data_IF_513746419242
#
_entry.id   IF_513746419242
#
_cell.length_a   1.000
_cell.length_b   1.000
_cell.length_c   1.000
_cell.angle_alpha   90.00
_cell.angle_beta   90.00
_cell.angle_gamma   90.00
#
_symmetry.space_group_name_H-M   'P 1'
#
loop_
_entity.id
_entity.type
_entity.pdbx_description
1 polymer ?
#
# COMPACT_ATOMS: atom_id res chain seq x y z
N UNK A 1 4.30 15.39 12.13
CA UNK A 1 4.56 14.09 11.80
C UNK A 1 5.84 14.09 10.95
N UNK A 2 6.72 13.29 10.52
CA UNK A 2 7.36 12.73 9.16
C UNK A 2 7.62 11.37 8.97
N UNK A 3 7.22 11.14 7.76
CA UNK A 3 7.04 10.24 6.95
C UNK A 3 8.07 9.78 6.46
N UNK A 4 9.03 8.58 5.97
CA UNK A 4 9.73 8.27 5.05
C UNK A 4 9.49 7.17 4.09
N UNK A 5 9.44 7.29 3.07
CA UNK A 5 8.83 6.78 2.06
C UNK A 5 9.25 6.34 0.75
N UNK A 6 9.12 5.16 -0.01
CA UNK A 6 9.78 5.21 -0.91
C UNK A 6 8.53 5.37 -2.41
N UNK A 7 8.77 5.91 -3.19
CA UNK A 7 7.96 6.43 -4.00
C UNK A 7 7.34 5.29 -4.67
N UNK A 8 6.02 4.71 -4.86
CA UNK A 8 5.52 4.05 -5.31
C UNK A 8 5.59 2.66 -4.85
N UNK A 9 6.25 2.51 -3.51
CA UNK A 9 5.42 1.77 -3.13
C UNK A 9 4.84 1.46 -1.61
N UNK A 10 4.64 0.96 -0.79
CA UNK A 10 3.07 0.63 0.22
C UNK A 10 3.60 1.62 1.51
N UNK A 11 4.76 2.28 1.44
CA UNK A 11 4.47 3.61 2.09
C UNK A 11 3.48 5.19 1.12
N UNK A 12 2.95 4.46 -0.10
CA UNK A 12 2.06 5.68 -0.73
C UNK A 12 0.54 5.25 0.49
N UNK A 13 0.58 3.95 1.00
CA UNK A 13 -0.76 4.32 1.72
C UNK A 13 -0.79 5.56 3.14
N UNK A 14 0.21 5.20 3.86
CA UNK A 14 0.31 6.36 5.06
C UNK A 14 0.72 7.46 4.65
N UNK A 15 0.80 8.07 2.95
CA UNK A 15 1.02 9.06 2.69
C UNK A 15 -0.03 9.58 1.94
N UNK A 16 -0.76 8.65 1.63
CA UNK A 16 -2.07 8.95 1.43
C UNK A 16 -2.86 9.70 2.61
N UNK A 17 -3.04 8.67 3.76
CA UNK A 17 -3.39 8.92 5.02
C UNK A 17 -3.03 10.35 5.53
N UNK A 18 -2.25 10.81 5.37
CA UNK A 18 -1.37 12.04 6.06
C UNK A 18 -2.11 13.03 5.21
N UNK A 19 -2.43 13.38 3.85
CA UNK A 19 -2.96 14.30 3.07
C UNK A 19 -4.24 14.13 3.37
N UNK A 20 -4.85 12.80 3.55
CA UNK A 20 -6.51 13.09 3.58
C UNK A 20 -6.54 14.04 5.37
N UNK A 21 -6.10 13.45 6.30
CA UNK A 21 -6.13 14.23 7.75
C UNK A 21 -5.91 15.73 7.25
N UNK A 22 -4.78 15.91 6.28
CA UNK A 22 -5.01 17.72 6.21
C UNK A 22 -4.42 18.78 7.31
N UNK A 23 -3.19 18.23 7.89
CA UNK A 23 -2.33 18.54 9.08
C UNK A 23 -1.16 18.61 8.32
N UNK A 24 -0.61 19.77 9.15
CA UNK A 24 0.93 19.23 8.36
C UNK A 24 1.73 18.34 8.65
N UNK A 25 2.36 17.77 7.65
CA UNK A 25 3.12 16.69 7.57
C UNK A 25 4.96 17.24 6.73
N UNK A 26 5.69 16.17 7.25
CA UNK A 26 7.06 15.97 6.32
C UNK A 26 6.86 15.05 5.68
N UNK A 27 7.37 14.50 4.36
CA UNK A 27 7.19 13.20 3.27
C UNK A 27 8.70 13.36 2.69
N UNK A 28 9.87 12.62 3.41
CA UNK A 28 10.85 12.31 2.75
C UNK A 28 11.30 10.86 1.65
N UNK A 29 10.99 11.23 0.90
CA UNK A 29 11.86 10.33 -0.69
C UNK A 29 13.05 9.63 0.21
N UNK A 30 12.67 8.37 0.55
CA UNK A 30 14.44 8.05 0.79
C UNK A 30 14.81 6.97 -0.51
N UNK A 31 16.08 6.49 -0.29
CA UNK A 31 16.70 5.08 -1.29
C UNK A 31 17.00 3.95 -0.50
N UNK A 32 17.04 3.03 -1.49
CA UNK A 32 16.94 1.54 -0.43
C UNK A 32 18.36 1.54 0.03
N UNK A 33 19.16 2.33 -0.49
CA UNK A 33 20.63 2.04 0.10
C UNK A 33 20.50 3.15 1.62
N UNK A 34 19.71 4.23 1.67
CA UNK A 34 19.35 5.33 2.83
C UNK A 34 18.54 4.18 3.85
N UNK A 35 17.80 3.22 3.63
CA UNK A 35 16.76 2.52 4.57
C UNK A 35 18.08 1.60 5.37
N UNK A 36 18.72 1.35 4.53
CA UNK A 36 20.05 0.16 5.33
C UNK A 36 21.52 1.03 6.14
N UNK A 37 21.27 2.72 6.11
CA UNK A 37 22.43 3.32 6.77
C UNK A 37 22.14 3.31 7.92
N UNK A 38 23.36 3.41 8.64
CA UNK A 38 23.21 3.20 10.25
C UNK A 38 22.30 4.25 10.51
N UNK A 39 22.20 5.79 10.11
CA UNK A 39 21.19 6.43 10.79
C UNK A 39 20.02 6.21 10.62
N UNK A 40 19.13 5.52 9.86
CA UNK A 40 17.97 5.11 9.76
C UNK A 40 17.82 3.67 10.12
N UNK A 41 18.72 3.22 10.31
CA UNK A 41 18.85 1.63 11.13
C UNK A 41 18.18 1.85 12.77
N UNK A 42 19.03 2.98 13.10
CA UNK A 42 18.88 3.57 14.64
C UNK A 42 17.32 3.85 14.97
N UNK A 43 16.55 4.64 13.74
CA UNK A 43 15.06 4.78 13.89
C UNK A 43 14.33 3.56 13.82
N UNK A 44 14.66 2.75 12.70
CA UNK A 44 13.93 1.40 12.00
C UNK A 44 14.70 0.14 12.02
N UNK A 45 15.08 -0.20 12.87
CA UNK A 45 16.26 -1.73 12.94
C UNK A 45 15.70 -2.41 11.49
N UNK A 46 14.53 -2.49 11.03
CA UNK A 46 14.46 -3.60 10.10
C UNK A 46 14.68 -2.67 8.59
N UNK A 47 14.86 -1.89 9.09
CA UNK A 47 15.89 -1.16 7.35
C UNK A 47 14.20 -1.26 5.95
N UNK A 48 13.54 -0.62 6.29
CA UNK A 48 12.16 -0.76 5.67
C UNK A 48 11.31 1.06 5.77
N UNK A 49 10.57 1.02 4.71
CA UNK A 49 9.14 1.98 4.93
C UNK A 49 8.41 1.24 4.77
N UNK A 50 7.09 1.88 5.23
CA UNK A 50 6.88 3.43 5.80
C UNK A 50 7.49 3.27 7.32
N UNK A 51 8.16 4.08 7.68
CA UNK A 51 8.28 4.68 9.56
C UNK A 51 7.67 6.07 9.30
N UNK A 52 7.13 6.24 10.54
CA UNK A 52 6.41 7.61 11.07
C UNK A 52 6.97 7.82 12.18
N UNK A 53 7.47 9.23 11.99
CA UNK A 53 8.42 10.01 13.33
C UNK A 53 7.01 10.66 13.88
N UNK A 54 6.88 10.62 14.77
CA UNK A 54 6.25 11.86 15.74
C UNK A 54 6.52 12.69 17.15
N UNK A 55 7.37 13.45 16.90
CA UNK A 55 8.29 13.66 17.96
C UNK A 55 9.42 12.95 18.12
N UNK A 56 9.48 12.34 19.35
CA UNK A 56 10.60 10.97 20.12
C UNK A 56 9.84 9.52 19.80
N UNK A 57 8.60 9.59 19.08
CA UNK A 57 8.33 8.58 18.91
C UNK A 57 8.33 7.91 17.31
N UNK A 58 8.72 6.99 17.21
CA UNK A 58 9.09 5.85 15.73
C UNK A 58 8.67 5.29 15.77
N UNK A 59 7.68 4.74 14.86
CA UNK A 59 6.62 3.71 14.16
C UNK A 59 6.54 3.65 13.24
N UNK A 60 7.08 1.78 12.77
CA UNK A 60 6.93 1.35 11.49
C UNK A 60 5.74 0.61 11.37
N UNK A 61 5.46 -0.27 10.88
CA UNK A 61 4.20 -1.44 10.00
C UNK A 61 3.12 -0.53 9.29
N UNK A 62 2.94 0.14 8.10
CA UNK A 62 1.32 0.08 7.20
C UNK A 62 0.46 0.04 8.47
N UNK A 63 -0.30 -0.84 8.69
CA UNK A 63 -1.33 -1.31 9.54
C UNK A 63 -1.48 -0.48 10.98
N UNK A 64 -0.17 -0.50 11.57
CA UNK A 64 0.26 0.10 12.78
C UNK A 64 0.01 1.73 12.65
N UNK A 65 0.62 2.60 11.68
CA UNK A 65 0.66 3.52 11.43
C UNK A 65 -0.71 4.70 11.14
N UNK A 66 -1.34 3.73 10.14
CA UNK A 66 -2.76 3.77 9.77
C UNK A 66 -3.78 3.49 10.87
N UNK A 67 -3.75 2.91 11.95
CA UNK A 67 -4.21 2.82 13.28
C UNK A 67 -4.06 4.09 14.69
N UNK A 68 -2.95 4.15 14.54
CA UNK A 68 -2.19 5.13 14.99
C UNK A 68 -2.68 6.74 14.79
N UNK A 69 -2.66 6.94 13.10
CA UNK A 69 -3.29 8.20 12.85
C UNK A 69 -4.60 8.02 12.77
N UNK A 70 -5.56 7.09 12.74
CA UNK A 70 -7.21 7.06 12.61
C UNK A 70 -7.60 7.16 14.10
N UNK A 71 -6.66 6.81 14.76
CA UNK A 71 -7.09 6.88 16.56
C UNK A 71 -6.67 8.45 16.72
N UNK A 72 -5.91 9.63 16.33
CA UNK A 72 -5.60 10.69 16.83
C UNK A 72 -6.18 11.70 15.59
N UNK A 73 -6.70 11.22 14.77
CA UNK A 73 -7.93 12.00 13.41
C UNK A 73 -9.18 11.35 12.80
N UNK A 74 -9.80 10.59 14.03
CA UNK A 74 -11.16 10.02 13.49
C UNK A 74 -12.03 10.34 12.82
N UNK A 75 -11.85 12.06 12.81
CA UNK A 75 -12.96 12.72 11.81
C UNK A 75 -12.21 12.67 10.40
N UNK A 76 -10.95 12.17 10.25
CA UNK A 76 -10.79 12.08 8.77
C UNK A 76 -11.10 10.15 7.82
N UNK A 77 -11.54 9.76 9.32
CA UNK A 77 -12.46 8.70 8.66
C UNK A 77 -11.41 7.59 7.85
N UNK A 78 -10.41 7.83 7.78
CA UNK A 78 -9.29 6.71 7.40
C UNK A 78 -9.93 5.27 7.00
N UNK A 79 -10.81 4.63 7.63
CA UNK A 79 -11.74 3.10 7.06
C UNK A 79 -12.71 3.54 6.66
N UNK A 80 -12.96 4.71 6.20
CA UNK A 80 -13.92 4.96 5.11
C UNK A 80 -15.66 5.40 5.92
N UNK A 81 -15.41 5.11 7.58
CA UNK A 81 -16.38 5.26 7.98
C UNK A 81 -16.22 5.71 9.55
N UNK A 82 -17.04 6.01 10.55
CA UNK A 82 -16.69 6.35 11.88
C UNK A 82 -17.44 5.22 12.95
N UNK A 83 -18.39 3.97 12.88
CA UNK A 83 -18.99 3.00 13.28
C UNK A 83 -17.52 1.85 13.36
N UNK A 84 -17.78 1.75 14.73
CA UNK A 84 -17.09 -0.16 14.56
C UNK A 84 -16.75 -0.82 13.77
N UNK A 85 -18.17 -1.32 13.44
CA UNK A 85 -18.18 -2.94 12.62
C UNK A 85 -17.90 -2.32 11.05
N UNK A 86 -18.26 -1.17 11.04
CA UNK A 86 -17.55 -0.78 8.99
C UNK A 86 -16.22 -0.50 8.86
N UNK A 87 -15.61 0.03 10.20
CA UNK A 87 -14.30 0.20 10.31
C UNK A 87 -13.35 -1.30 10.37
N UNK A 88 -14.20 -1.84 11.07
CA UNK A 88 -13.55 -3.85 10.99
C UNK A 88 -13.62 -3.96 9.79
N UNK A 89 -14.68 -3.74 8.97
CA UNK A 89 -14.68 -4.70 7.54
C UNK A 89 -13.96 -3.85 7.06
N UNK A 90 -13.02 -2.72 6.82
CA UNK A 90 -11.94 -1.91 5.89
C UNK A 90 -10.72 -2.51 6.82
N UNK A 91 -10.62 -2.67 8.16
CA UNK A 91 -9.52 -2.74 8.34
C UNK A 91 -9.18 -4.77 8.29
N UNK A 92 -10.30 -5.41 8.07
CA UNK A 92 -10.33 -6.74 7.46
C UNK A 92 -9.73 -6.82 5.77
N UNK A 93 -9.97 -5.97 4.84
CA UNK A 93 -10.06 -5.73 4.02
C UNK A 93 -8.37 -5.39 3.98
N UNK A 94 -7.76 -4.02 4.80
CA UNK A 94 -6.23 -3.30 4.73
C UNK A 94 -5.00 -4.93 4.95
N UNK A 95 -5.88 -5.56 6.17
CA UNK A 95 -5.06 -6.79 6.46
C UNK A 95 -5.10 -8.08 5.44
N UNK A 96 -5.95 -8.23 4.81
CA UNK A 96 -5.88 -9.16 3.45
C UNK A 96 -4.42 -8.66 2.51
N UNK A 97 -5.07 -7.30 2.29
CA UNK A 97 -3.55 -6.39 1.08
C UNK A 97 -2.56 -6.49 1.75
N UNK A 98 -2.21 -6.24 3.18
CA UNK A 98 -0.77 -6.29 3.98
C UNK A 98 -0.29 -7.16 3.69
N UNK A 99 -1.04 -8.63 4.48
CA UNK A 99 -0.54 -9.44 5.11
C UNK A 99 -0.30 -10.49 4.04
N UNK A 100 -1.27 -10.75 2.88
CA UNK A 100 -1.60 -11.89 2.13
C UNK A 100 -1.07 -11.39 0.85
N UNK A 101 -1.70 -10.03 0.33
CA UNK A 101 -1.32 -9.63 -0.74
C UNK A 101 0.12 -9.55 -1.18
N UNK A 102 0.07 -8.26 -0.40
CA UNK A 102 1.05 -7.70 -1.06
C UNK A 102 2.69 -8.85 -0.85
N UNK A 103 2.43 -9.64 0.14
CA UNK A 103 3.78 -10.56 0.10
C UNK A 103 4.05 -11.93 -1.29
N UNK A 104 2.78 -11.73 -2.14
CA UNK A 104 2.69 -12.54 -2.94
C UNK A 104 3.65 -11.72 -4.34
N UNK A 105 3.59 -10.64 -4.04
CA UNK A 105 4.64 -9.79 -4.97
C UNK A 105 5.94 -9.96 -4.35
N UNK A 106 6.34 -10.53 -3.29
CA UNK A 106 8.49 -11.12 -3.04
C UNK A 106 9.12 -11.35 -3.98
N UNK A 107 8.83 -12.27 -4.77
CA UNK A 107 9.35 -12.64 -5.82
C UNK A 107 9.71 -12.03 -6.83
N UNK A 108 8.77 -10.97 -7.25
CA UNK A 108 8.93 -10.12 -8.36
C UNK A 108 9.92 -8.83 -7.84
N UNK A 109 10.14 -8.36 -6.34
CA UNK A 109 10.70 -7.52 -6.42
C UNK A 109 12.17 -7.33 -5.33
N UNK A 110 12.11 -8.69 -4.28
CA UNK A 110 13.09 -9.34 -3.81
C UNK A 110 13.45 -10.73 -4.14
N UNK A 111 14.00 -11.29 -5.32
CA UNK A 111 14.73 -12.45 -5.27
C UNK A 111 14.92 -12.92 -4.60
N UNK A 112 15.09 -14.13 -4.19
CA UNK A 112 16.01 -14.78 -3.42
C UNK A 112 17.46 -15.39 -3.38
N UNK A 113 17.84 -15.30 -2.51
CA UNK A 113 19.54 -15.24 -2.43
C UNK A 113 19.69 -16.59 -3.09
N UNK A 114 18.90 -17.45 -3.03
CA UNK A 114 19.07 -18.88 -2.97
C UNK A 114 18.87 -19.04 -4.61
N UNK A 115 18.12 -18.31 -4.88
CA UNK A 115 17.45 -18.48 -6.76
C UNK A 115 18.17 -18.03 -7.82
N UNK A 116 18.61 -16.75 -7.44
CA UNK A 116 19.21 -15.51 -7.88
C UNK A 116 20.01 -15.88 -9.65
N UNK A 117 20.51 -17.24 -9.36
CA UNK A 117 21.55 -17.38 -10.21
C UNK A 117 21.10 -18.25 -10.91
N UNK A 118 19.65 -18.43 -10.67
CA UNK A 118 18.97 -19.78 -11.71
C UNK A 118 17.49 -19.30 -11.89
N UNK A 119 17.62 -18.73 -13.39
CA UNK A 119 16.88 -18.08 -14.19
C UNK A 119 15.57 -18.87 -14.59
N UNK A 120 15.66 -19.84 -14.71
CA UNK A 120 14.37 -20.67 -15.09
C UNK A 120 13.64 -21.24 -14.33
N UNK A 121 14.51 -21.62 -12.32
CA UNK A 121 13.63 -21.66 -11.22
C UNK A 121 13.13 -20.13 -10.55
N UNK A 122 13.51 -19.07 -10.75
CA UNK A 122 13.12 -17.65 -10.90
C UNK A 122 11.67 -17.39 -11.84
N UNK A 123 12.05 -17.81 -12.68
CA UNK A 123 10.71 -18.01 -13.65
C UNK A 123 9.46 -18.69 -13.36
N UNK A 124 9.65 -19.79 -12.61
CA UNK A 124 8.78 -20.68 -12.43
C UNK A 124 7.84 -20.29 -11.11
N UNK A 125 8.90 -19.76 -10.08
CA UNK A 125 8.30 -18.67 -9.30
C UNK A 125 7.65 -17.62 -8.98
N UNK A 126 7.58 -16.80 -10.12
CA UNK A 126 7.26 -15.46 -10.61
C UNK A 126 5.50 -16.20 -10.93
N UNK A 127 6.14 -16.94 -11.82
CA UNK A 127 4.59 -17.73 -12.47
C UNK A 127 3.43 -17.91 -11.49
N UNK A 128 3.95 -18.72 -11.03
CA UNK A 128 3.34 -19.20 -9.40
C UNK A 128 2.77 -17.94 -8.38
N UNK A 129 3.91 -16.86 -8.08
CA UNK A 129 3.19 -15.94 -7.32
C UNK A 129 2.34 -15.20 -8.45
N UNK A 130 2.30 -15.09 -9.71
CA UNK A 130 1.68 -13.79 -10.55
C UNK A 130 0.06 -15.03 -10.85
N UNK A 131 -0.16 -16.06 -10.51
CA UNK A 131 -1.27 -16.92 -10.30
C UNK A 131 -1.53 -16.83 -8.96
N UNK A 132 -1.04 -16.91 -8.12
CA UNK A 132 -1.37 -16.53 -6.60
C UNK A 132 -1.89 -14.57 -6.42
N UNK A 133 -1.23 -13.74 -7.10
CA UNK A 133 -1.78 -12.42 -7.23
C UNK A 133 -3.01 -12.57 -7.24
N UNK A 134 -3.09 -13.37 -9.04
CA UNK A 134 -4.38 -12.74 -8.96
C UNK A 134 -5.68 -13.90 -8.98
N UNK A 135 -5.21 -14.51 -8.13
CA UNK A 135 -6.19 -15.57 -7.12
C UNK A 135 -6.65 -14.34 -6.05
N UNK A 136 -5.86 -13.90 -5.49
CA UNK A 136 -6.24 -12.53 -4.36
C UNK A 136 -6.78 -11.35 -4.87
N UNK A 137 -6.69 -11.33 -6.08
CA UNK A 137 -7.53 -10.13 -6.85
C UNK A 137 -8.39 -10.36 -7.33
N UNK A 138 -8.99 -11.65 -7.81
CA UNK A 138 -10.30 -11.84 -8.16
C UNK A 138 -11.23 -12.26 -6.90
N UNK A 139 -10.82 -12.43 -6.20
CA UNK A 139 -11.77 -12.34 -4.47
C UNK A 139 -11.84 -10.68 -4.25
N UNK A 140 -10.54 -9.45 -4.69
CA UNK A 140 -11.43 -8.22 -4.43
C UNK A 140 -12.37 -7.60 -5.39
N UNK A 141 -11.82 -8.22 -6.79
CA UNK A 141 -13.01 -7.76 -7.52
C UNK A 141 -14.11 -8.19 -7.62
N UNK A 142 -14.50 -9.65 -6.80
CA UNK A 142 -15.87 -9.85 -6.54
C UNK A 142 -16.33 -9.06 -5.33
N UNK A 143 -15.78 -8.37 -4.46
CA UNK A 143 -16.04 -7.22 -3.67
C UNK A 143 -16.91 -6.21 -4.52
N UNK A 144 -16.14 -5.89 -5.31
CA UNK A 144 -16.43 -4.56 -6.19
C UNK A 144 -17.27 -4.66 -7.30
N UNK A 145 -17.98 -5.96 -6.99
CA UNK A 145 -19.18 -6.12 -7.91
C UNK A 145 -20.10 -5.58 -6.89
N UNK A 146 -20.59 -5.78 -5.46
CA UNK A 146 -21.99 -4.88 -5.02
C UNK A 146 -21.30 -3.64 -4.26
N UNK A 147 -19.68 -3.20 -4.33
CA UNK A 147 -19.53 -2.00 -3.56
C UNK A 147 -18.47 -1.25 -4.37
N UNK A 148 -18.49 0.35 -3.84
CA UNK A 148 -17.62 0.67 -4.87
C UNK A 148 -16.50 0.96 -4.48
N UNK A 149 -15.88 0.43 -2.89
CA UNK A 149 -14.76 0.92 -2.20
C UNK A 149 -14.95 -0.36 -0.85
N UNK A 150 -13.91 -0.88 -0.46
CA UNK A 150 -13.51 -1.60 0.26
C UNK A 150 -13.93 -1.25 1.88
N UNK A 151 -14.13 -0.20 1.86
CA UNK A 151 -15.12 0.96 3.39
C UNK A 151 -16.54 0.81 2.70
N UNK A 152 -17.20 1.65 3.45
CA UNK A 152 -18.53 2.29 2.50
C UNK A 152 -18.20 3.73 2.11
N UNK A 153 -17.27 4.16 2.52
CA UNK A 153 -16.35 4.86 1.80
C UNK A 153 -14.76 5.09 1.22
N UNK A 154 -14.42 5.77 0.25
CA UNK A 154 -13.16 5.52 0.24
C UNK A 154 -12.22 5.68 1.16
N UNK A 155 -11.17 4.73 1.64
CA UNK A 155 -10.73 4.11 2.79
C UNK A 155 -8.89 3.99 2.43
N UNK A 156 -8.31 3.61 3.09
CA UNK A 156 -6.64 3.27 3.18
C UNK A 156 -6.38 1.27 2.93
N UNK A 157 -7.86 0.81 2.61
CA UNK A 157 -7.66 -0.44 2.15
C UNK A 157 -7.75 -0.19 0.63
N UNK A 158 -8.17 0.84 0.06
CA UNK A 158 -8.56 0.79 -0.93
C UNK A 158 -6.97 1.44 -1.82
N UNK A 159 -6.36 2.37 -1.19
CA UNK A 159 -5.16 2.83 -1.36
C UNK A 159 -4.45 1.22 -1.39
N UNK A 160 -4.28 0.92 -0.11
CA UNK A 160 -3.13 -0.45 -0.32
C UNK A 160 -3.79 -1.22 -1.98
N UNK A 161 -4.99 -1.71 -2.04
CA UNK A 161 -4.92 -1.91 -3.33
C UNK A 161 -4.71 -1.30 -4.13
N UNK A 162 -4.86 0.07 -4.52
CA UNK A 162 -4.68 0.78 -5.87
C UNK A 162 -3.19 0.98 -5.90
N UNK A 163 -2.42 0.96 -5.13
CA UNK A 163 -0.56 0.77 -5.17
C UNK A 163 -0.43 -0.73 -6.17
N UNK A 164 -1.06 -1.81 -5.78
CA UNK A 164 -0.97 -3.37 -5.94
C UNK A 164 -1.39 -3.78 -7.28
N UNK A 165 -2.25 -3.05 -7.52
CA UNK A 165 -2.92 -2.52 -8.83
C UNK A 165 -1.57 -2.08 -10.08
N UNK A 166 -0.79 -0.77 -9.41
CA UNK A 166 0.01 -0.05 -10.23
C UNK A 166 1.46 -0.58 -9.99
N UNK A 167 1.95 -1.69 -9.04
CA UNK A 167 2.88 -2.37 -9.54
C UNK A 167 2.51 -4.03 -10.30
N UNK A 168 0.98 -4.31 -10.54
CA UNK A 168 0.95 -5.47 -11.48
C UNK A 168 1.11 -4.77 -12.74
N UNK A 169 0.73 -3.81 -13.03
CA UNK A 169 0.79 -3.22 -14.65
C UNK A 169 2.26 -2.78 -14.76
N UNK A 170 3.29 -2.40 -13.52
CA UNK A 170 4.85 -2.17 -13.49
C UNK A 170 5.60 -3.58 -14.17
N UNK A 171 4.69 -4.95 -13.28
CA UNK A 171 5.70 -6.33 -13.61
C UNK A 171 5.15 -6.62 -14.92
N UNK A 172 3.85 -6.37 -15.59
CA UNK A 172 3.39 -6.84 -17.17
C UNK A 172 2.40 -7.69 -16.80
N UNK A 173 2.01 -7.81 -15.33
CA UNK A 173 0.88 -9.00 -15.17
C UNK A 173 -0.69 -7.82 -15.33
N UNK A 174 -1.31 -9.27 -16.20
CA UNK A 174 -2.04 -8.52 -16.66
C UNK A 174 -3.44 -9.41 -15.69
N UNK A 175 -4.32 -8.27 -15.53
CA UNK A 175 -5.34 -8.27 -15.00
C UNK A 175 -6.84 -8.00 -15.21
N UNK A 176 -6.90 -7.62 -16.98
CA UNK A 176 -8.17 -7.11 -17.41
C UNK A 176 -9.03 -7.98 -17.63
N UNK A 177 -8.75 -8.91 -17.48
CA UNK A 177 -9.85 -10.55 -17.28
C UNK A 177 -11.24 -9.80 -15.61
N UNK A 178 -10.50 -9.36 -14.87
CA UNK A 178 -10.75 -9.04 -13.53
C UNK A 178 -11.39 -7.52 -13.52
N UNK A 179 -12.67 -7.38 -14.44
CA UNK A 179 -13.23 -6.54 -14.73
C UNK A 179 -13.81 -4.92 -14.10
N UNK A 180 -13.66 -5.15 -12.76
CA UNK A 180 -13.81 -4.32 -11.79
C UNK A 180 -12.90 -3.26 -11.19
N UNK A 181 -11.48 -4.04 -11.21
CA UNK A 181 -10.31 -3.83 -10.79
C UNK A 181 -9.80 -1.80 -11.52
N UNK A 182 -10.10 -2.27 -12.77
CA UNK A 182 -9.64 -0.75 -13.82
C UNK A 182 -10.30 0.01 -13.74
N UNK A 183 -11.93 0.21 -13.58
CA UNK A 183 -12.83 1.02 -12.97
C UNK A 183 -12.67 1.47 -11.51
N UNK A 184 -11.91 0.52 -11.03
CA UNK A 184 -11.80 1.06 -9.41
C UNK A 184 -10.66 2.16 -9.40
N UNK A 185 -9.44 1.66 -10.13
CA UNK A 185 -8.27 2.45 -10.32
C UNK A 185 -9.11 3.94 -10.55
N UNK A 186 -9.47 4.08 -11.62
CA UNK A 186 -10.12 5.60 -11.94
C UNK A 186 -10.76 6.35 -11.05
N UNK A 187 -11.47 5.36 -10.12
CA UNK A 187 -12.18 5.73 -8.94
C UNK A 187 -11.21 6.60 -7.93
N UNK A 188 -10.27 5.60 -7.93
CA UNK A 188 -9.33 5.98 -6.36
C UNK A 188 -8.79 7.37 -6.87
N UNK A 189 -7.76 7.48 -7.85
CA UNK A 189 -7.23 8.26 -8.52
C UNK A 189 -8.20 9.89 -8.59
N UNK A 190 -9.55 9.58 -9.08
CA UNK A 190 -10.38 10.72 -9.26
C UNK A 190 -10.05 11.72 -7.73
N UNK A 191 -9.60 10.96 -6.44
CA UNK A 191 -9.39 11.62 -5.11
C UNK A 191 -8.53 12.73 -5.07
N UNK A 192 -8.31 13.89 -4.55
CA UNK A 192 -7.95 15.08 -4.84
C UNK A 192 -6.91 14.76 -4.02
N UNK A 193 -6.85 14.03 -2.64
CA UNK A 193 -5.48 13.52 -2.09
C UNK A 193 -4.90 12.35 -2.81
N UNK A 194 -5.26 11.35 -3.20
CA UNK A 194 -4.31 10.34 -3.69
C UNK A 194 -4.20 11.29 -5.23
N UNK A 195 -4.58 11.66 -5.98
CA UNK A 195 -3.88 12.67 -6.43
C UNK A 195 -2.83 13.30 -6.25
N UNK A 196 -2.89 14.48 -5.16
CA UNK A 196 -1.90 14.74 -4.94
C UNK A 196 -0.73 14.45 -3.96
N UNK A 197 -0.78 13.08 -3.70
CA UNK A 197 0.42 12.20 -2.90
C UNK A 197 0.98 11.53 -4.40
N UNK A 198 0.20 11.17 -5.37
CA UNK A 198 0.91 10.99 -6.71
C UNK A 198 1.70 11.80 -7.53
N UNK A 199 1.66 12.77 -7.18
CA UNK A 199 2.04 14.46 -8.06
C UNK A 199 3.15 14.35 -7.08
N UNK A 200 3.64 14.74 -5.44
CA UNK A 200 4.34 14.63 -4.66
C UNK A 200 5.52 13.44 -4.79
N UNK A 201 4.89 11.82 -4.87
CA UNK A 201 5.98 10.60 -5.34
C UNK A 201 6.38 10.50 -6.91
N UNK A 202 6.00 11.59 -7.70
CA UNK A 202 6.53 11.44 -9.17
C UNK A 202 5.57 10.41 -9.68
N UNK A 203 4.30 10.24 -10.17
CA UNK A 203 3.85 8.61 -10.35
C UNK A 203 2.63 8.95 -11.42
N UNK A 204 2.45 10.47 -11.33
CA UNK A 204 1.72 11.11 -12.77
C UNK A 204 2.69 10.88 -13.98
N UNK A 205 2.00 10.28 -14.77
CA UNK A 205 2.69 9.59 -16.47
C UNK A 205 2.61 10.93 -17.23
#
# INVERSE_FOLDING_TARGET
MKLYYLPGACSFVPHTALEWIGKPYEAEAVTREKIKSPEYLKLNPQGSVPLLVDGDFALSQNTAILFYLDQLHPEAKLFGSQTPQDRAKAMRWLAFFNSDVHKAFAPFFRPLPYVKDNETLLQEIREHAATTILGYLAVANRHLEAHAFFGENLCVADIYLYIMLCWCQKIGLDFSHLSRLKPFMERVEANKGVDSVREQEGLKG
#
